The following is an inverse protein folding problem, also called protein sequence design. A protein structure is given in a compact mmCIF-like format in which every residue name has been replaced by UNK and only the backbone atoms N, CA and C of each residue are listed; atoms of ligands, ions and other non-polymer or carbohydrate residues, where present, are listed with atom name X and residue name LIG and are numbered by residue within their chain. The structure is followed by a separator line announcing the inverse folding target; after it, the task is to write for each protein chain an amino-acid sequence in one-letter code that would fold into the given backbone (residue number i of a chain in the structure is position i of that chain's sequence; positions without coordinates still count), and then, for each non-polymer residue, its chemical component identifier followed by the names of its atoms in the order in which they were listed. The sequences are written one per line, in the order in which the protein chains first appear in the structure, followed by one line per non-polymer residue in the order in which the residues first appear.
data_IF_796828525855
#
_entry.id   IF_796828525855
#
_cell.length_a   1.000
_cell.length_b   1.000
_cell.length_c   1.000
_cell.angle_alpha   90.00
_cell.angle_beta   90.00
_cell.angle_gamma   90.00
#
_symmetry.space_group_name_H-M   'P 1'
#
loop_
_entity.id
_entity.type
_entity.pdbx_description
1 polymer ?
#
# COMPACT_ATOMS: atom_id res chain seq x y z
N UNK A 1 -19.08 -20.47 -2.50
CA UNK A 1 -19.58 -18.45 -2.45
C UNK A 1 -17.90 -17.70 -2.30
N UNK A 2 -17.97 -17.03 -2.44
CA UNK A 2 -16.65 -15.96 -2.82
C UNK A 2 -16.56 -15.64 -0.59
N UNK A 3 -15.07 -15.73 0.12
CA UNK A 3 -15.67 -15.47 1.23
C UNK A 3 -15.93 -14.21 1.44
N UNK A 4 -16.86 -13.89 2.55
CA UNK A 4 -17.66 -12.48 3.07
C UNK A 4 -17.09 -12.08 4.24
N UNK A 5 -17.51 -10.84 4.39
CA UNK A 5 -16.89 -10.54 5.78
C UNK A 5 -17.40 -10.76 6.74
N UNK A 6 -17.70 -11.60 7.63
CA UNK A 6 -19.15 -12.21 8.74
C UNK A 6 -19.59 -10.95 9.25
N UNK A 7 -18.91 -9.71 9.58
CA UNK A 7 -19.47 -8.94 10.31
C UNK A 7 -19.56 -7.08 9.38
N UNK A 8 -20.19 -6.21 9.94
CA UNK A 8 -20.29 -5.07 9.33
C UNK A 8 -18.54 -4.97 9.56
N UNK A 9 -18.34 -4.53 8.76
CA UNK A 9 -16.75 -3.61 8.14
C UNK A 9 -16.52 -2.61 9.40
N UNK A 10 -15.44 -2.32 10.87
CA UNK A 10 -15.46 -1.87 11.43
C UNK A 10 -13.79 -1.23 11.95
N UNK A 11 -13.32 -0.08 11.31
CA UNK A 11 -11.83 0.04 11.91
C UNK A 11 -11.59 0.20 12.81
N UNK A 12 -12.53 -0.62 14.39
CA UNK A 12 -11.65 -0.75 15.71
C UNK A 12 -11.32 -2.13 15.81
N UNK A 13 -11.94 -2.96 14.71
CA UNK A 13 -11.81 -4.35 14.65
C UNK A 13 -10.39 -4.79 13.80
N UNK A 14 -9.26 -5.07 14.48
CA UNK A 14 -8.18 -5.43 14.11
C UNK A 14 -7.45 -6.59 12.86
N UNK A 15 -8.86 -7.11 12.71
CA UNK A 15 -8.07 -8.25 11.75
C UNK A 15 -9.03 -7.34 10.21
N UNK A 16 -10.18 -6.78 10.67
CA UNK A 16 -10.21 -5.93 9.72
C UNK A 16 -9.51 -4.39 9.37
N UNK A 17 -9.32 -4.01 10.16
CA UNK A 17 -7.74 -2.76 9.61
C UNK A 17 -6.54 -3.80 9.71
N UNK A 18 -5.99 -4.67 9.58
CA UNK A 18 -5.13 -5.49 9.47
C UNK A 18 -5.12 -5.48 7.96
N UNK A 19 -6.22 -6.09 7.00
CA UNK A 19 -6.74 -6.63 5.61
C UNK A 19 -6.83 -4.95 5.10
N UNK A 20 -7.15 -4.02 5.90
CA UNK A 20 -7.51 -3.17 5.13
C UNK A 20 -6.29 -2.23 4.71
N UNK A 21 -5.49 -2.31 6.03
CA UNK A 21 -3.85 -1.62 6.03
C UNK A 21 -2.59 -1.93 4.36
N UNK A 22 -3.32 -3.86 4.76
CA UNK A 22 -2.47 -4.63 3.70
C UNK A 22 -3.23 -4.00 1.88
N UNK A 23 -4.68 -4.11 1.63
CA UNK A 23 -4.77 -3.52 0.34
C UNK A 23 -4.74 -1.79 0.10
N UNK A 24 -4.88 -1.17 1.26
CA UNK A 24 -4.28 -0.09 0.42
C UNK A 24 -3.12 0.68 0.37
N UNK A 25 -1.87 -0.44 0.84
CA UNK A 25 -0.23 -0.72 0.63
C UNK A 25 -0.43 -1.14 -0.84
N UNK A 26 -1.13 -2.40 -1.09
CA UNK A 26 -0.97 -2.71 -2.55
C UNK A 26 -1.97 -1.72 -3.23
N UNK A 27 -2.82 -0.94 -3.30
CA UNK A 27 -3.29 -0.19 -3.95
C UNK A 27 -2.30 1.24 -4.37
N UNK A 28 -1.57 1.49 -3.03
CA UNK A 28 -0.39 2.20 -3.59
C UNK A 28 1.10 1.72 -4.15
N UNK A 29 1.23 0.42 -4.58
CA UNK A 29 1.87 -0.13 -5.17
C UNK A 29 1.65 -0.19 -6.34
N UNK A 30 0.74 -0.24 -6.61
CA UNK A 30 -0.54 -0.94 -8.07
C UNK A 30 -0.02 1.10 -8.57
N UNK A 31 -0.74 2.00 -7.72
CA UNK A 31 -0.38 3.07 -8.19
C UNK A 31 1.23 3.56 -8.49
N UNK A 32 2.43 3.58 -7.82
CA UNK A 32 3.38 3.63 -7.97
C UNK A 32 3.69 3.22 -9.47
N UNK A 33 3.64 1.86 -9.56
CA UNK A 33 4.05 0.91 -10.90
C UNK A 33 3.32 1.39 -11.45
N UNK A 34 2.54 1.75 -12.03
CA UNK A 34 1.46 2.56 -13.06
C UNK A 34 1.75 3.89 -13.72
N UNK A 35 1.96 4.52 -12.74
CA UNK A 35 3.47 6.03 -12.69
C UNK A 35 4.59 5.78 -13.71
N UNK A 36 5.09 4.95 -12.59
CA UNK A 36 7.07 4.96 -13.11
C UNK A 36 6.55 3.88 -14.14
N UNK A 37 6.38 2.87 -14.27
CA UNK A 37 6.39 2.48 -15.84
C UNK A 37 5.73 3.26 -16.84
N UNK A 38 5.01 3.79 -16.95
CA UNK A 38 4.35 4.66 -18.01
C UNK A 38 5.27 5.78 -18.46
N UNK A 39 5.63 6.31 -17.14
CA UNK A 39 6.93 8.03 -17.80
C UNK A 39 8.08 6.79 -18.18
N UNK A 40 8.95 5.67 -17.21
CA UNK A 40 9.98 5.00 -18.07
C UNK A 40 9.68 4.81 -18.77
N UNK A 41 8.77 4.12 -20.17
CA UNK A 41 8.14 4.08 -21.22
C UNK A 41 7.98 5.50 -22.02
N UNK A 42 7.64 6.12 -21.85
CA UNK A 42 7.70 7.70 -22.79
C UNK A 42 9.49 8.02 -22.78
N UNK A 43 10.10 7.81 -21.61
CA UNK A 43 11.26 8.44 -21.21
C UNK A 43 12.18 8.33 -22.74
N UNK A 44 12.25 6.52 -22.72
CA UNK A 44 12.88 5.64 -23.89
C UNK A 44 12.35 5.75 -25.21
N UNK A 45 10.56 5.84 -25.12
CA UNK A 45 10.03 6.62 -26.75
C UNK A 45 10.71 7.69 -27.19
N UNK A 46 10.96 8.49 -26.15
CA UNK A 46 11.51 9.52 -26.79
C UNK A 46 12.92 9.50 -26.94
N UNK A 47 13.62 9.35 -26.57
CA UNK A 47 14.78 9.14 -25.91
C UNK A 47 14.99 10.55 -24.87
N UNK A 48 14.06 10.85 -24.23
CA UNK A 48 14.26 11.98 -23.50
C UNK A 48 15.50 11.94 -22.18
N UNK A 49 16.05 13.43 -21.16
CA UNK A 49 17.12 12.96 -20.43
C UNK A 49 16.75 13.82 -18.81
N UNK A 50 15.04 13.12 -18.57
CA UNK A 50 15.02 13.62 -17.75
C UNK A 50 15.29 13.25 -15.88
N UNK A 51 16.69 14.36 -15.78
CA UNK A 51 17.46 14.10 -14.54
C UNK A 51 16.47 13.76 -13.36
N UNK A 52 14.69 14.04 -13.29
CA UNK A 52 14.30 14.31 -11.92
C UNK A 52 13.88 12.67 -11.93
N UNK A 53 13.46 12.04 -12.96
CA UNK A 53 12.71 10.60 -13.38
C UNK A 53 13.68 9.63 -12.47
N UNK A 54 14.86 9.25 -12.48
CA UNK A 54 14.87 8.46 -10.89
C UNK A 54 15.28 8.73 -9.68
N UNK A 55 14.96 10.02 -9.57
CA UNK A 55 14.78 10.41 -7.87
C UNK A 55 13.29 10.46 -7.62
N UNK A 56 12.34 10.70 -8.86
CA UNK A 56 10.87 10.80 -8.35
C UNK A 56 10.77 8.87 -8.25
N UNK A 57 11.63 7.56 -9.08
CA UNK A 57 10.98 6.44 -8.82
C UNK A 57 11.83 6.38 -7.37
N UNK A 58 13.21 6.51 -7.26
CA UNK A 58 13.33 6.18 -5.96
C UNK A 58 12.85 6.90 -4.62
N UNK A 59 11.98 8.06 -4.87
CA UNK A 59 11.02 8.38 -3.65
C UNK A 59 9.96 7.50 -3.35
N UNK A 60 9.55 7.10 -5.06
CA UNK A 60 8.34 6.12 -4.62
C UNK A 60 8.85 4.70 -3.90
N UNK A 61 10.06 4.45 -4.17
CA UNK A 61 10.40 3.13 -3.59
C UNK A 61 10.59 3.30 -1.96
N UNK A 62 10.84 4.57 -1.80
CA UNK A 62 11.54 5.08 -0.07
C UNK A 62 9.82 4.88 0.22
N UNK A 63 8.95 5.54 -0.24
CA UNK A 63 7.47 5.80 0.38
C UNK A 63 6.65 4.29 0.54
N UNK A 64 7.16 3.40 -0.28
CA UNK A 64 6.34 1.91 0.06
C UNK A 64 7.23 1.40 0.91
N UNK A 65 8.88 1.24 0.71
CA UNK A 65 9.37 0.65 2.23
C UNK A 65 8.94 1.21 3.33
N UNK A 66 8.82 2.55 3.85
CA UNK A 66 8.19 3.01 5.01
C UNK A 66 6.93 2.34 5.68
N UNK A 67 5.98 2.72 4.49
CA UNK A 67 4.38 1.95 4.39
C UNK A 67 4.48 0.32 4.54
N UNK A 68 5.52 -0.30 4.04
CA UNK A 68 5.26 -1.76 4.42
C UNK A 68 6.40 -2.04 5.46
N UNK A 69 7.14 -1.01 6.29
CA UNK A 69 7.81 -1.17 7.82
C UNK A 69 6.58 -1.16 8.40
N UNK A 70 5.54 -0.14 8.29
CA UNK A 70 4.60 0.37 9.59
C UNK A 70 3.54 -0.38 9.45
N UNK A 71 3.14 -1.33 8.48
CA UNK A 71 1.98 -2.16 8.15
C UNK A 71 2.05 -3.53 8.81
N UNK A 72 4.20 -3.69 8.41
CA UNK A 72 4.40 -5.04 8.67
C UNK A 72 5.35 -5.27 10.34
N UNK A 73 5.28 -4.04 11.22
CA UNK A 73 6.13 -4.28 12.33
C UNK A 73 5.57 -3.39 13.23
N UNK A 74 5.29 -2.37 12.70
CA UNK A 74 4.98 -0.66 13.70
C UNK A 74 3.23 -1.16 14.09
N UNK A 75 2.92 -1.45 12.83
CA UNK A 75 1.11 -1.41 13.36
C UNK A 75 0.60 -2.51 14.75
N UNK A 76 -0.29 -2.18 15.23
CA UNK A 76 -0.42 -3.06 16.16
C UNK A 76 -2.05 -3.42 16.19
N UNK A 77 -2.13 -5.04 16.02
CA UNK A 77 -3.40 -5.68 15.66
C UNK A 77 -3.85 -6.24 17.03
N UNK A 78 -3.30 -6.53 17.74
CA UNK A 78 -3.38 -7.23 19.13
C UNK A 78 -4.35 -7.23 20.44
N UNK A 79 -5.91 -5.98 19.93
CA UNK A 79 -6.43 -5.51 20.51
C UNK A 79 -7.63 -6.78 20.26
N UNK A 80 -7.74 -7.63 21.34
CA UNK A 80 -8.62 -8.58 21.55
C UNK A 80 -10.23 -7.48 21.94
N UNK A 81 -11.74 -7.92 21.11
CA UNK A 81 -12.60 -7.18 21.41
C UNK A 81 -13.20 -7.28 23.04
N UNK A 82 -13.55 -6.75 24.06
CA UNK A 82 -13.63 -7.11 24.84
C UNK A 82 -15.03 -7.89 24.76
N UNK A 83 -14.70 -9.35 25.88
CA UNK A 83 -15.79 -10.00 25.93
C UNK A 83 -17.15 -9.54 25.89
N UNK A 84 -18.12 -9.60 25.12
CA UNK A 84 -19.74 -9.24 25.29
C UNK A 84 -20.30 -10.14 26.24
N UNK A 85 -20.10 -9.43 27.93
CA UNK A 85 -20.72 -10.17 28.87
C UNK A 85 -22.51 -9.92 28.74
#
# INVERSE_FOLDING_TARGET
MPPRWPTKPDRKDPAYRKIDDRMNFALHVAIAATINSGLWFFHNLKAATWEWLPWLTVSWIVLLLVHFIYIAAIANYSETPPEST
#
